data_IF_970463980293
#
_entry.id   IF_970463980293
#
_cell.length_a   1.000
_cell.length_b   1.000
_cell.length_c   1.000
_cell.angle_alpha   90.00
_cell.angle_beta   90.00
_cell.angle_gamma   90.00
#
_symmetry.space_group_name_H-M   'P 1'
#
loop_
_entity.id
_entity.type
_entity.pdbx_description
1 polymer ?
#
# COMPACT_ATOMS: atom_id res chain seq x y z
N UNK A 1 -3.68 -12.06 2.68
CA UNK A 1 -4.80 -10.97 3.36
C UNK A 1 -6.02 -11.02 2.96
N UNK A 2 -7.10 -11.24 3.69
CA UNK A 2 -8.49 -10.93 3.30
C UNK A 2 -8.92 -10.40 2.46
N UNK A 3 -10.15 -10.28 1.64
CA UNK A 3 -11.01 -9.82 0.98
C UNK A 3 -11.42 -8.08 1.05
N UNK A 4 -12.06 -8.27 2.63
CA UNK A 4 -12.18 -6.92 3.32
C UNK A 4 -11.08 -6.14 3.50
N UNK A 5 -9.80 -6.78 3.78
CA UNK A 5 -8.83 -5.70 4.11
C UNK A 5 -8.02 -5.46 3.42
N UNK A 6 -8.30 -5.77 1.57
CA UNK A 6 -7.69 -5.71 0.34
C UNK A 6 -8.37 -4.23 -0.18
N UNK A 7 -10.22 -4.82 0.14
CA UNK A 7 -10.86 -3.50 -0.15
C UNK A 7 -10.28 -2.42 0.81
N UNK A 8 -10.38 -2.18 2.64
CA UNK A 8 -10.10 -0.92 2.95
C UNK A 8 -8.50 -0.61 2.43
N UNK A 9 -7.99 -1.87 2.37
CA UNK A 9 -6.46 -0.88 1.41
C UNK A 9 -6.45 -0.08 -0.06
N UNK A 10 -7.19 -0.65 -0.53
CA UNK A 10 -7.92 0.24 -1.78
C UNK A 10 -8.37 1.70 -1.71
N UNK A 11 -9.40 1.55 -0.53
CA UNK A 11 -9.92 2.66 -0.30
C UNK A 11 -8.89 4.26 0.27
N UNK A 12 -7.66 3.59 1.37
CA UNK A 12 -6.73 3.92 1.84
C UNK A 12 -6.00 4.52 0.77
N UNK A 13 -5.77 3.73 -0.05
CA UNK A 13 -4.95 4.56 -1.52
C UNK A 13 -5.52 5.56 -1.59
N UNK A 14 -6.65 5.18 -2.44
CA UNK A 14 -7.47 6.62 -2.92
C UNK A 14 -7.42 7.81 -1.90
N UNK A 15 -7.22 8.02 -0.79
CA UNK A 15 -7.08 8.83 0.04
C UNK A 15 -5.60 9.67 0.36
N UNK A 16 -4.69 8.46 -0.36
CA UNK A 16 -3.77 9.04 -0.12
C UNK A 16 -3.04 9.80 -1.45
N UNK A 17 -2.21 11.02 -1.00
CA UNK A 17 -1.92 12.36 -1.76
C UNK A 17 -0.87 11.40 -2.51
N UNK A 18 -0.95 11.45 -3.86
CA UNK A 18 0.42 10.77 -4.67
C UNK A 18 1.73 11.42 -4.55
N UNK A 19 1.93 12.67 -4.01
CA UNK A 19 3.18 13.41 -4.67
C UNK A 19 4.04 13.33 -4.02
N UNK A 20 4.38 12.17 -2.75
CA UNK A 20 5.70 11.69 -2.16
C UNK A 20 5.94 10.38 -2.87
N UNK A 21 5.05 9.34 -3.33
CA UNK A 21 5.56 8.24 -3.31
C UNK A 21 5.59 7.55 -5.01
N UNK A 22 4.59 8.84 -5.80
CA UNK A 22 5.41 8.79 -7.29
C UNK A 22 6.71 8.35 -7.44
N UNK A 23 7.78 9.16 -7.58
CA UNK A 23 9.28 9.03 -7.51
C UNK A 23 9.63 8.60 -6.43
N UNK A 24 9.38 8.10 -5.26
CA UNK A 24 9.79 7.49 -4.05
C UNK A 24 10.85 6.11 -4.35
N UNK A 25 11.75 5.76 -4.08
CA UNK A 25 13.05 4.57 -4.24
C UNK A 25 11.43 2.99 -3.86
N UNK A 26 12.01 2.11 -4.22
CA UNK A 26 11.03 0.50 -3.91
C UNK A 26 11.10 0.87 -2.13
N UNK A 27 12.15 0.68 -1.59
CA UNK A 27 11.90 0.06 -0.33
C UNK A 27 11.57 1.39 0.41
N UNK A 28 11.57 2.85 -0.08
CA UNK A 28 10.86 4.13 0.49
C UNK A 28 8.72 3.92 0.61
N UNK A 29 8.77 3.32 -0.92
CA UNK A 29 7.76 3.28 -1.34
C UNK A 29 6.88 2.10 -0.42
N UNK A 30 7.33 0.42 -0.27
CA UNK A 30 6.94 -0.12 0.83
C UNK A 30 7.06 0.59 1.77
N UNK A 31 8.07 0.95 2.72
CA UNK A 31 7.84 1.54 4.51
C UNK A 31 6.69 2.12 4.21
N UNK A 32 6.43 3.65 3.66
CA UNK A 32 5.55 4.19 3.64
C UNK A 32 4.12 3.76 3.60
N UNK A 33 3.67 3.07 2.57
CA UNK A 33 2.67 2.66 2.05
C UNK A 33 2.49 1.63 3.34
N UNK A 34 3.33 0.34 3.87
CA UNK A 34 2.82 -0.56 5.21
C UNK A 34 2.92 -0.10 5.72
N UNK A 35 3.17 1.09 6.61
CA UNK A 35 3.28 1.78 7.57
C UNK A 35 1.79 2.36 7.76
N UNK A 36 1.35 3.02 6.75
CA UNK A 36 0.39 3.75 6.13
C UNK A 36 -0.72 2.95 6.94
N UNK A 37 -0.63 1.91 5.71
CA UNK A 37 -2.10 0.77 5.80
C UNK A 37 -1.72 -0.13 7.22
N UNK A 38 -0.69 0.04 7.61
CA UNK A 38 -0.97 -0.87 9.36
C UNK A 38 -1.78 -0.30 10.59
N UNK A 39 -1.27 1.14 10.25
CA UNK A 39 -1.72 2.01 11.01
C UNK A 39 -3.04 2.30 10.86
N UNK A 40 -3.67 2.05 9.78
CA UNK A 40 -5.21 2.03 9.68
C UNK A 40 -5.80 0.82 9.73
N UNK A 41 -5.37 -0.23 9.30
CA UNK A 41 -6.18 -1.77 9.18
C UNK A 41 -5.52 -2.70 10.15
N UNK A 42 -4.35 -2.15 11.32
CA UNK A 42 -4.37 -3.12 12.36
C UNK A 42 -3.82 -4.52 11.99
N UNK A 43 -2.94 -4.66 10.86
CA UNK A 43 -2.82 -5.78 10.32
C UNK A 43 -1.78 -6.97 11.10
N UNK A 44 -1.69 -8.08 10.76
CA UNK A 44 -1.15 -9.28 11.59
C UNK A 44 0.35 -9.36 10.99
N UNK A 45 1.16 -9.72 11.50
CA UNK A 45 2.44 -9.91 11.30
C UNK A 45 2.35 -10.47 10.09
N UNK A 46 1.35 -11.74 9.50
CA UNK A 46 1.51 -12.46 7.95
C UNK A 46 1.08 -12.08 7.81
N UNK A 47 -0.25 -10.69 7.56
CA UNK A 47 -0.71 -9.81 6.77
C UNK A 47 0.01 -8.84 6.38
N UNK A 48 1.01 -8.43 7.32
CA UNK A 48 2.06 -7.42 6.69
C UNK A 48 3.04 -8.31 5.72
N UNK A 49 3.56 -9.29 5.97
CA UNK A 49 4.37 -10.21 4.89
C UNK A 49 3.89 -10.03 3.70
N UNK A 50 2.46 -10.62 3.84
CA UNK A 50 1.68 -10.77 2.53
C UNK A 50 1.23 -9.55 1.51
N UNK A 51 0.99 -8.08 2.96
CA UNK A 51 1.40 -6.59 2.28
C UNK A 51 2.43 -6.46 1.49
N UNK A 52 3.43 -6.45 2.17
CA UNK A 52 4.90 -6.22 1.65
C UNK A 52 5.25 -6.78 -0.27
N UNK A 53 4.72 -8.30 -0.27
CA UNK A 53 4.92 -8.84 -1.35
C UNK A 53 3.54 -8.24 -2.28
N UNK A 54 2.66 -7.76 -2.15
CA UNK A 54 1.62 -7.57 -2.83
C UNK A 54 1.73 -6.11 -3.14
N UNK A 55 2.60 -5.12 -2.45
CA UNK A 55 2.77 -3.59 -2.64
C UNK A 55 4.37 -3.84 -3.93
N UNK A 56 5.00 -4.99 -3.86
CA UNK A 56 5.99 -4.14 -4.48
C UNK A 56 5.71 -5.50 -6.26
N UNK A 57 5.20 -6.86 -6.07
CA UNK A 57 3.96 -7.19 -7.16
C UNK A 57 3.33 -6.06 -8.10
N UNK A 58 2.08 -5.37 -7.55
CA UNK A 58 1.28 -4.80 -7.89
C UNK A 58 1.48 -3.12 -7.71
N UNK A 59 3.13 -2.77 -7.43
CA UNK A 59 3.72 -1.32 -7.55
C UNK A 59 3.00 -0.18 -8.67
N UNK A 60 3.39 -0.78 -9.86
CA UNK A 60 2.94 -0.63 -11.10
C UNK A 60 1.42 0.09 -11.05
N UNK A 61 0.67 -0.73 -10.78
CA UNK A 61 -1.02 -0.57 -10.97
C UNK A 61 -1.41 0.38 -9.78
N UNK A 62 -0.59 0.52 -8.53
CA UNK A 62 -0.76 1.85 -7.19
C UNK A 62 -0.26 2.63 -7.72
N UNK A 63 0.98 2.95 -8.56
CA UNK A 63 1.41 4.26 -8.89
C UNK A 63 -0.09 4.77 -10.27
N UNK A 64 -0.33 3.64 -10.57
CA UNK A 64 -1.24 4.58 -11.63
C UNK A 64 -2.77 4.95 -11.12
N UNK A 65 -2.87 4.34 -10.25
CA UNK A 65 -4.09 4.84 -8.84
C UNK A 65 -3.93 6.27 -8.46
N UNK A 66 -2.79 5.71 -7.92
CA UNK A 66 -2.21 7.43 -7.32
C UNK A 66 -1.98 8.74 -7.89
N UNK A 67 -1.54 8.17 -9.64
CA UNK A 67 -1.07 9.41 -10.42
C UNK A 67 -2.37 9.90 -11.11
N UNK A 68 -3.63 9.14 -11.23
CA UNK A 68 -4.90 9.24 -12.13
C UNK A 68 -6.10 10.13 -10.93
#
# INVERSE_FOLDING_TARGET
MNASKLRAFWSLILQASPDSLSNASEAVFISQLSTYVNDNLCLTANEQTDLVAYLRAKRHLILDVLIA
#
